data_IF_850698400430
#
_entry.id   IF_850698400430
#
_cell.length_a   1.000
_cell.length_b   1.000
_cell.length_c   1.000
_cell.angle_alpha   90.00
_cell.angle_beta   90.00
_cell.angle_gamma   90.00
#
_symmetry.space_group_name_H-M   'P 1'
#
loop_
_entity.id
_entity.type
_entity.pdbx_description
1 polymer ?
#
# COMPACT_ATOMS: atom_id res chain seq x y z
N UNK A 1 -2.52 19.30 -6.49
CA UNK A 1 -2.67 17.41 -6.99
C UNK A 1 -2.14 17.36 -8.04
N UNK A 2 -1.40 17.81 -9.34
CA UNK A 2 -1.27 17.36 -10.13
C UNK A 2 0.00 16.25 -9.91
N UNK A 3 0.74 17.08 -9.11
CA UNK A 3 2.20 16.59 -8.89
C UNK A 3 2.12 15.43 -8.10
N UNK A 4 0.88 15.19 -7.28
CA UNK A 4 0.28 13.56 -6.48
C UNK A 4 0.15 12.98 -7.37
N UNK A 5 -0.83 13.03 -8.65
CA UNK A 5 -1.07 12.47 -9.68
C UNK A 5 0.28 11.53 -10.22
N UNK A 6 0.84 12.49 -10.54
CA UNK A 6 1.90 12.07 -11.48
C UNK A 6 3.15 11.27 -10.76
N UNK A 7 3.35 11.42 -9.26
CA UNK A 7 4.40 10.74 -8.43
C UNK A 7 3.15 9.26 -8.23
N UNK A 8 2.03 9.33 -8.01
CA UNK A 8 1.32 7.99 -8.10
C UNK A 8 1.52 7.07 -9.27
N UNK A 9 1.57 7.53 -10.33
CA UNK A 9 1.71 7.07 -11.54
C UNK A 9 3.12 6.52 -11.59
N UNK A 10 4.29 7.58 -11.63
CA UNK A 10 5.86 6.97 -11.16
C UNK A 10 6.14 5.82 -9.76
N UNK A 11 5.01 6.03 -9.01
CA UNK A 11 5.26 5.14 -7.54
C UNK A 11 4.65 3.40 -8.38
N UNK A 12 3.71 3.20 -9.31
CA UNK A 12 3.44 2.27 -10.13
C UNK A 12 4.44 1.79 -10.58
N UNK A 13 5.18 2.29 -11.47
CA UNK A 13 6.58 2.28 -12.37
C UNK A 13 7.95 1.62 -11.71
N UNK A 14 7.62 2.59 -10.60
CA UNK A 14 8.82 1.67 -9.72
C UNK A 14 8.62 0.86 -9.12
N UNK A 15 7.32 0.35 -8.21
CA UNK A 15 6.95 -0.81 -7.69
C UNK A 15 6.99 -1.97 -8.93
N UNK A 16 6.77 -1.92 -10.26
CA UNK A 16 6.74 -3.05 -10.95
C UNK A 16 8.36 -2.92 -10.85
N UNK A 17 9.08 -1.92 -11.18
CA UNK A 17 10.82 -2.44 -11.95
C UNK A 17 11.22 -2.93 -10.13
N UNK A 18 10.98 -2.61 -9.41
CA UNK A 18 11.14 -3.30 -7.92
C UNK A 18 11.39 -4.69 -7.91
N UNK A 19 9.89 -5.09 -8.18
CA UNK A 19 9.40 -6.34 -8.18
C UNK A 19 10.49 -7.45 -8.83
N UNK A 20 10.24 -7.21 -10.18
CA UNK A 20 11.26 -7.79 -10.86
C UNK A 20 12.50 -7.80 -10.54
N UNK A 21 13.36 -6.98 -9.71
CA UNK A 21 14.40 -6.94 -9.33
C UNK A 21 14.68 -7.43 -8.08
N UNK A 22 13.78 -7.22 -6.86
CA UNK A 22 13.94 -8.00 -5.66
C UNK A 22 12.96 -8.92 -5.10
N UNK A 23 12.43 -9.10 -6.16
CA UNK A 23 11.25 -10.51 -5.71
C UNK A 23 9.56 -9.57 -5.43
N UNK A 24 8.47 -10.19 -5.36
CA UNK A 24 7.22 -9.72 -5.22
C UNK A 24 7.00 -9.18 -3.47
N UNK A 25 7.41 -10.26 -3.05
CA UNK A 25 7.75 -10.20 -1.15
C UNK A 25 8.44 -9.34 -0.45
N UNK A 26 9.87 -8.63 -1.46
CA UNK A 26 10.41 -7.78 -0.40
C UNK A 26 10.09 -6.90 -1.32
N UNK A 27 9.68 -6.28 -2.11
CA UNK A 27 8.68 -5.24 -2.72
C UNK A 27 8.12 -4.53 -1.97
N UNK A 28 6.97 -5.58 -2.26
CA UNK A 28 5.82 -5.20 -1.01
C UNK A 28 6.34 -5.05 0.29
N UNK A 29 6.71 -5.72 1.25
CA UNK A 29 7.24 -5.28 2.37
C UNK A 29 7.97 -3.68 2.49
N UNK A 30 8.95 -3.64 1.35
CA UNK A 30 9.42 -1.83 1.46
C UNK A 30 9.22 -1.06 1.03
N UNK A 31 7.62 -1.71 0.40
CA UNK A 31 6.80 -0.40 -0.04
C UNK A 31 5.78 -0.11 1.16
N UNK A 32 5.48 -1.14 1.99
CA UNK A 32 4.94 -1.07 3.02
C UNK A 32 5.62 -0.18 4.08
N UNK A 33 6.73 -0.13 4.04
CA UNK A 33 7.82 0.62 5.17
C UNK A 33 7.93 2.06 4.86
N UNK A 34 8.06 1.74 3.43
CA UNK A 34 8.28 3.33 2.87
C UNK A 34 7.16 4.05 3.08
N UNK A 35 5.92 3.44 2.64
CA UNK A 35 4.90 4.09 3.07
C UNK A 35 4.02 4.46 4.35
N UNK A 36 4.77 3.45 5.51
CA UNK A 36 4.11 4.19 6.73
C UNK A 36 5.51 5.13 6.93
N UNK A 37 6.65 5.26 6.99
CA UNK A 37 7.85 6.02 7.04
C UNK A 37 7.23 7.47 6.13
N UNK A 38 7.18 7.23 5.24
CA UNK A 38 6.16 8.73 4.64
C UNK A 38 5.20 9.33 5.43
N UNK A 39 3.98 8.25 5.94
CA UNK A 39 3.10 8.94 6.47
C UNK A 39 3.21 9.69 8.17
N UNK A 40 4.59 8.86 8.50
CA UNK A 40 5.17 9.30 9.96
C UNK A 40 5.86 10.64 9.49
N UNK A 41 6.71 10.71 8.90
CA UNK A 41 7.59 11.98 8.34
C UNK A 41 6.78 13.27 7.87
N UNK A 42 5.30 13.12 7.27
CA UNK A 42 4.58 13.93 6.88
C UNK A 42 3.59 14.50 7.77
N UNK A 43 2.68 13.31 8.88
CA UNK A 43 2.20 14.22 9.94
C UNK A 43 2.83 13.80 11.16
N UNK A 44 3.75 13.05 11.65
CA UNK A 44 4.40 13.35 12.45
C UNK A 44 4.73 15.19 12.89
N UNK A 45 5.27 15.64 12.58
CA UNK A 45 5.75 16.98 12.71
C UNK A 45 4.48 18.15 12.34
N UNK A 46 4.01 18.86 13.33
CA UNK A 46 3.03 19.88 13.04
C UNK A 46 3.84 20.90 12.06
N UNK A 47 3.67 20.63 10.85
CA UNK A 47 3.69 21.19 9.22
C UNK A 47 3.17 22.62 8.77
N UNK A 48 3.28 23.67 8.06
CA UNK A 48 2.70 24.00 7.39
C UNK A 48 2.31 23.59 6.44
N UNK A 49 1.66 24.63 5.47
CA UNK A 49 0.53 23.83 4.12
C UNK A 49 1.64 23.35 3.29
N UNK A 50 2.40 24.44 2.90
CA UNK A 50 3.40 24.55 1.55
C UNK A 50 4.43 23.09 1.73
N UNK A 51 5.29 22.49 3.28
CA UNK A 51 5.11 21.58 3.35
C UNK A 51 5.08 20.66 3.05
N UNK A 52 3.43 20.17 3.50
CA UNK A 52 2.78 19.53 3.34
C UNK A 52 2.49 19.21 2.02
N UNK A 53 2.28 20.17 1.24
CA UNK A 53 2.19 19.89 -0.33
C UNK A 53 3.61 19.38 -1.23
N UNK A 54 4.92 18.98 -0.68
CA UNK A 54 5.89 18.60 -1.02
C UNK A 54 6.16 16.96 -0.08
N UNK A 55 5.42 17.29 0.76
CA UNK A 55 5.76 15.58 1.31
C UNK A 55 4.33 14.87 1.32
N UNK A 56 3.20 15.04 0.13
CA UNK A 56 2.20 14.26 -0.01
C UNK A 56 2.26 13.57 -1.82
N UNK A 57 3.53 14.06 -2.41
CA UNK A 57 4.11 12.95 -3.79
C UNK A 57 4.54 11.80 -3.05
N UNK A 58 5.43 12.16 -2.18
CA UNK A 58 6.34 10.81 -1.59
C UNK A 58 5.40 9.93 -1.01
N UNK A 59 4.51 10.13 -0.29
CA UNK A 59 3.09 9.38 0.26
C UNK A 59 2.77 8.52 -0.93
N UNK A 60 2.08 9.39 -2.03
CA UNK A 60 1.91 8.51 -3.45
C UNK A 60 2.73 8.12 -4.01
N UNK A 61 3.98 8.41 -4.03
CA UNK A 61 4.70 7.30 -4.85
C UNK A 61 4.68 5.74 -4.27
N UNK A 62 4.74 5.79 -2.85
CA UNK A 62 4.69 4.36 -2.23
C UNK A 62 3.24 3.64 -1.90
N UNK A 63 2.11 4.86 -2.33
CA UNK A 63 0.91 4.16 -2.93
C UNK A 63 0.72 2.96 -3.99
N UNK A 64 2.13 2.80 -5.15
CA UNK A 64 2.36 2.11 -5.99
C UNK A 64 2.06 0.65 -5.49
N UNK A 65 2.20 0.43 -3.96
CA UNK A 65 2.09 -0.75 -3.52
C UNK A 65 0.66 -1.82 -4.46
N UNK A 66 -0.18 -0.59 -4.06
CA UNK A 66 -1.76 -1.57 -4.78
C UNK A 66 -1.62 -1.91 -6.14
N UNK A 67 -0.80 -1.76 -6.95
CA UNK A 67 -0.66 -1.85 -8.33
C UNK A 67 0.43 -3.45 -8.02
N UNK A 68 1.11 -3.78 -7.20
CA UNK A 68 1.57 -4.94 -6.58
C UNK A 68 0.61 -5.96 -6.36
N UNK A 69 -0.36 -6.13 -5.60
CA UNK A 69 -1.14 -6.48 -5.13
C UNK A 69 -2.12 -7.02 -6.25
N UNK A 70 -2.52 -5.88 -6.91
CA UNK A 70 -3.28 -6.31 -8.20
C UNK A 70 -2.73 -7.44 -9.17
N UNK A 71 -1.36 -7.23 -9.18
CA UNK A 71 -0.57 -8.46 -9.55
C UNK A 71 -0.26 -9.54 -9.47
N UNK A 72 0.40 -9.91 -8.12
CA UNK A 72 0.77 -10.66 -7.30
C UNK A 72 -0.41 -11.56 -7.09
N UNK A 73 -1.86 -10.86 -6.72
CA UNK A 73 -2.97 -11.98 -6.44
C UNK A 73 -3.10 -13.09 -7.43
N UNK A 74 -3.72 -12.63 -8.96
CA UNK A 74 -3.98 -13.25 -10.14
C UNK A 74 -3.03 -15.04 -9.90
N UNK A 75 -1.82 -14.69 -9.85
CA UNK A 75 -1.17 -16.22 -10.22
C UNK A 75 -0.95 -17.36 -8.81
N UNK A 76 -1.68 -16.98 -7.50
CA UNK A 76 -1.78 -17.37 -6.53
C UNK A 76 -3.31 -18.89 -6.59
N UNK A 77 -4.37 -17.86 -7.62
CA UNK A 77 -5.25 -18.86 -7.84
C UNK A 77 -4.89 -19.87 -8.79
N UNK A 78 -4.98 -21.13 -8.57
CA UNK A 78 -5.26 -21.93 -10.37
C UNK A 78 -6.41 -21.57 -11.39
N UNK A 79 -5.83 -21.70 -12.58
CA UNK A 79 -5.84 -20.99 -13.71
C UNK A 79 -7.51 -20.98 -14.13
N UNK A 80 -8.27 -22.06 -13.54
CA UNK A 80 -9.63 -22.04 -13.59
C UNK A 80 -10.56 -20.65 -12.52
N UNK A 81 -10.20 -20.51 -11.08
CA UNK A 81 -10.43 -19.70 -10.90
C UNK A 81 -9.57 -18.41 -10.69
N UNK A 82 -8.89 -18.10 -11.22
CA UNK A 82 -8.00 -17.24 -11.39
C UNK A 82 -8.21 -15.64 -11.43
N UNK A 83 -9.25 -15.41 -11.98
CA UNK A 83 -10.49 -14.33 -12.14
C UNK A 83 -11.65 -14.13 -11.09
N UNK A 84 -11.94 -15.07 -10.34
CA UNK A 84 -12.64 -15.06 -9.71
C UNK A 84 -12.43 -15.04 -7.71
N UNK A 85 -10.98 -15.71 -7.66
CA UNK A 85 -10.27 -15.90 -6.45
C UNK A 85 -9.91 -14.59 -6.07
N UNK A 86 -8.86 -13.79 -7.36
CA UNK A 86 -8.43 -12.71 -6.82
C UNK A 86 -9.62 -11.12 -7.13
N UNK A 87 -10.37 -11.22 -7.85
CA UNK A 87 -11.67 -10.85 -7.29
C UNK A 87 -12.02 -10.54 -5.93
N UNK A 88 -12.25 -11.69 -5.91
CA UNK A 88 -12.96 -11.72 -4.54
C UNK A 88 -12.08 -11.47 -3.17
N UNK A 89 -10.54 -11.86 -3.48
CA UNK A 89 -10.02 -11.22 -2.26
C UNK A 89 -9.95 -9.55 -2.58
N UNK A 90 -9.97 -9.05 -3.47
CA UNK A 90 -10.03 -7.45 -4.13
C UNK A 90 -11.29 -6.51 -3.64
N UNK A 91 -12.67 -7.61 -3.55
CA UNK A 91 -13.60 -7.05 -2.73
C UNK A 91 -13.84 -7.02 -1.46
N UNK A 92 -13.71 -7.87 -0.81
CA UNK A 92 -12.81 -8.55 1.03
C UNK A 92 -12.21 -7.13 0.91
N UNK A 93 -10.86 -6.79 0.70
CA UNK A 93 -9.90 -5.75 0.87
C UNK A 93 -10.72 -4.40 0.74
N UNK A 94 -11.42 -4.30 -0.27
CA UNK A 94 -12.34 -3.16 0.01
C UNK A 94 -13.55 -2.50 0.84
N UNK A 95 -14.26 -3.84 1.20
CA UNK A 95 -14.79 -3.76 2.29
C UNK A 95 -14.28 -3.41 3.60
N UNK A 96 -13.82 -4.27 4.11
CA UNK A 96 -12.64 -3.83 4.97
C UNK A 96 -12.09 -2.51 5.06
N UNK A 97 -11.69 -2.02 3.82
CA UNK A 97 -11.22 -0.22 3.84
C UNK A 97 -12.25 0.46 4.07
N UNK A 98 -13.44 0.14 3.44
CA UNK A 98 -14.75 0.83 3.60
C UNK A 98 -15.46 1.01 5.54
N UNK A 99 -15.33 -0.22 6.20
CA UNK A 99 -15.39 0.07 7.34
C UNK A 99 -14.09 0.62 8.07
N UNK A 100 -13.09 0.47 7.74
CA UNK A 100 -12.08 1.14 8.44
C UNK A 100 -11.81 2.84 8.20
N UNK A 101 -12.48 3.05 6.47
CA UNK A 101 -12.88 4.77 6.79
C UNK A 101 -13.83 5.05 7.49
N UNK A 102 -15.02 4.14 8.03
CA UNK A 102 -15.46 4.69 8.97
C UNK A 102 -15.22 4.67 10.41
N UNK A 103 -14.83 3.92 10.54
CA UNK A 103 -13.68 4.13 11.87
C UNK A 103 -12.82 5.11 12.11
N UNK A 104 -12.20 5.01 11.12
CA UNK A 104 -11.42 6.48 10.95
C UNK A 104 -12.06 7.50 11.22
N UNK A 105 -13.14 7.54 10.53
CA UNK A 105 -14.16 8.86 10.44
C UNK A 105 -14.54 9.68 11.81
N UNK A 106 -14.94 8.24 12.75
CA UNK A 106 -15.42 8.43 14.02
C UNK A 106 -14.27 8.10 14.86
N UNK A 107 -13.12 8.10 14.88
CA UNK A 107 -11.76 8.30 15.51
C UNK A 107 -11.24 9.83 15.35
N UNK A 108 -11.45 10.30 14.06
CA UNK A 108 -11.28 11.61 13.66
C UNK A 108 -11.75 12.94 14.37
N UNK A 109 -13.22 12.58 14.64
CA UNK A 109 -13.72 13.54 15.68
C UNK A 109 -13.90 13.69 17.42
N UNK A 110 -12.96 12.51 17.73
CA UNK A 110 -12.73 12.68 19.06
C UNK A 110 -11.05 12.89 19.34
N UNK A 111 -9.79 12.64 18.32
CA UNK A 111 -9.02 12.97 18.17
C UNK A 111 -8.08 13.86 17.26
N UNK A 112 -7.06 14.32 17.17
CA UNK A 112 -6.29 14.82 15.81
C UNK A 112 -6.41 14.30 15.14
N UNK A 113 -6.79 14.63 14.04
CA UNK A 113 -6.88 14.26 12.60
C UNK A 113 -5.23 13.46 12.16
N UNK A 114 -4.23 14.04 12.52
CA UNK A 114 -2.77 13.41 12.39
C UNK A 114 -2.54 12.30 13.15
N UNK A 115 -3.06 12.25 14.44
CA UNK A 115 -3.09 10.70 14.79
C UNK A 115 -3.53 9.48 14.05
N UNK A 116 -4.79 9.85 13.92
CA UNK A 116 -5.58 8.95 13.04
C UNK A 116 -4.86 8.70 11.62
N UNK A 117 -4.08 9.53 11.26
CA UNK A 117 -3.61 9.17 9.51
C UNK A 117 -2.23 8.71 9.99
N UNK A 118 -1.58 8.58 11.23
CA UNK A 118 -0.70 8.23 11.35
C UNK A 118 -0.84 6.16 11.52
N UNK A 119 -1.61 6.27 12.77
CA UNK A 119 -2.25 5.14 12.86
C UNK A 119 -2.55 4.06 12.03
N UNK A 120 -3.38 4.87 11.14
CA UNK A 120 -3.61 4.43 9.21
C UNK A 120 -2.50 3.67 8.61
N UNK A 121 -1.64 4.64 8.65
CA UNK A 121 0.02 4.68 8.10
C UNK A 121 1.05 3.14 8.79
N UNK A 122 0.64 3.18 9.88
CA UNK A 122 1.17 2.13 11.52
C UNK A 122 -0.02 0.66 10.65
N UNK A 123 -0.95 0.57 10.02
CA UNK A 123 -1.75 -0.35 10.09
C UNK A 123 -0.62 -1.47 8.29
N UNK A 124 0.12 -0.55 7.89
CA UNK A 124 0.60 -1.43 6.76
C UNK A 124 2.05 -1.96 7.56
N UNK A 125 2.22 -1.87 8.58
CA UNK A 125 3.57 -2.79 9.16
C UNK A 125 3.36 -3.83 9.17
N UNK A 126 1.95 -4.24 9.69
CA UNK A 126 1.63 -5.81 9.89
C UNK A 126 1.78 -6.57 8.62
N UNK A 127 0.67 -5.60 7.80
CA UNK A 127 0.49 -6.20 6.08
C UNK A 127 2.21 -6.53 5.74
N UNK A 128 3.23 -5.54 5.71
CA UNK A 128 4.51 -5.56 5.45
C UNK A 128 5.04 -6.74 5.66
N UNK A 129 4.63 -7.07 7.12
CA UNK A 129 5.38 -8.16 7.97
C UNK A 129 4.66 -9.73 7.38
N UNK A 130 3.25 -9.03 7.47
CA UNK A 130 2.58 -10.65 6.42
C UNK A 130 2.98 -11.15 5.32
N UNK A 131 3.88 -10.25 4.58
CA UNK A 131 3.74 -10.43 3.13
C UNK A 131 5.13 -11.38 2.81
N UNK A 132 6.04 -11.07 4.07
CA UNK A 132 7.59 -11.67 4.19
C UNK A 132 7.29 -13.02 4.34
N UNK A 133 6.11 -13.41 5.37
CA UNK A 133 5.60 -14.90 5.28
C UNK A 133 4.94 -15.31 3.99
N UNK A 134 4.46 -14.58 3.00
CA UNK A 134 4.23 -15.20 1.11
C UNK A 134 4.86 -15.85 0.79
N UNK A 135 5.22 -16.75 -0.05
CA UNK A 135 5.24 -18.02 -1.36
C UNK A 135 5.80 -16.74 -2.17
N UNK A 136 6.92 -17.11 -2.63
CA UNK A 136 7.81 -16.04 -3.99
C UNK A 136 6.67 -16.96 -5.16
N UNK A 137 6.25 -16.02 -5.93
CA UNK A 137 6.08 -16.63 -7.55
C UNK A 137 7.09 -17.48 -7.84
N UNK A 138 8.38 -16.61 -8.13
CA UNK A 138 9.25 -17.63 -8.58
C UNK A 138 9.78 -18.73 -8.33
N UNK A 139 9.26 -19.00 -7.37
CA UNK A 139 9.84 -20.77 -6.34
C UNK A 139 8.47 -21.75 -7.21
N UNK A 140 7.72 -21.03 -8.21
CA UNK A 140 6.56 -21.86 -8.38
C UNK A 140 6.52 -22.45 -9.88
N UNK A 141 7.52 -21.15 -10.69
CA UNK A 141 7.55 -21.51 -11.74
C UNK A 141 8.99 -22.59 -11.87
N UNK A 142 9.22 -23.85 -11.24
CA UNK A 142 10.00 -24.60 -11.71
C UNK A 142 9.64 -25.58 -13.12
N UNK A 143 10.83 -26.15 -13.50
CA UNK A 143 10.77 -26.53 -14.66
C UNK A 143 9.65 -27.84 -15.16
#
# INVERSE_FOLDING_TARGET
MLLVMLASIAGNFVAAYLARHLGDRKTIALMCLGYCGAMVATYGVPRGHASLMILLPAISLFAGLFALFTMYLPPLFPTLLRTTGAGFCYNIGRVASAVGTVVFGLVSTVHDYRTALIAAGCLFLPAGLLALGLPDLDDRAGP
#
